data_IF_150421157054
#
_entry.id   IF_150421157054
#
_cell.length_a   1.000
_cell.length_b   1.000
_cell.length_c   1.000
_cell.angle_alpha   90.00
_cell.angle_beta   90.00
_cell.angle_gamma   90.00
#
_symmetry.space_group_name_H-M   'P 1'
#
loop_
_entity.id
_entity.type
_entity.pdbx_description
1 polymer ?
#
# COMPACT_ATOMS: atom_id res chain seq x y z
N UNK A 1 2.51 -22.75 -11.51
CA UNK A 1 3.64 -21.86 -12.08
C UNK A 1 2.36 -20.66 -11.79
N UNK A 2 2.16 -19.74 -11.27
CA UNK A 2 0.92 -18.69 -10.96
C UNK A 2 1.25 -18.16 -9.30
N UNK A 3 1.95 -18.68 -8.59
CA UNK A 3 1.88 -18.33 -6.94
C UNK A 3 3.41 -17.72 -7.69
N UNK A 4 4.24 -17.34 -7.68
CA UNK A 4 5.36 -16.22 -8.15
C UNK A 4 4.90 -15.23 -9.16
N UNK A 5 3.92 -15.09 -10.08
CA UNK A 5 3.90 -14.07 -10.18
C UNK A 5 2.84 -12.75 -9.72
N UNK A 6 2.27 -13.52 -8.78
CA UNK A 6 1.71 -13.01 -8.08
C UNK A 6 2.20 -12.02 -6.66
N UNK A 7 2.93 -12.83 -6.23
CA UNK A 7 4.18 -12.67 -4.88
C UNK A 7 5.05 -11.56 -5.74
N UNK A 8 5.20 -11.29 -6.66
CA UNK A 8 6.10 -10.16 -7.26
C UNK A 8 5.53 -9.07 -7.57
N UNK A 9 3.77 -9.06 -8.60
CA UNK A 9 3.14 -7.64 -8.41
C UNK A 9 2.91 -7.00 -6.76
N UNK A 10 2.42 -7.79 -6.31
CA UNK A 10 2.39 -8.02 -4.81
C UNK A 10 3.35 -7.01 -4.32
N UNK A 11 4.17 -7.13 -3.98
CA UNK A 11 5.30 -6.78 -3.42
C UNK A 11 5.41 -5.70 -3.81
N UNK A 12 5.71 -5.31 -5.04
CA UNK A 12 5.92 -4.17 -5.90
C UNK A 12 4.31 -3.56 -5.45
N UNK A 13 3.64 -3.59 -5.48
CA UNK A 13 2.18 -3.02 -4.89
C UNK A 13 2.28 -2.05 -3.70
N UNK A 14 3.01 -3.07 -2.40
CA UNK A 14 3.08 -2.90 -1.05
C UNK A 14 4.27 -1.36 -1.29
N UNK A 15 5.40 -1.46 -2.41
CA UNK A 15 6.18 -1.02 -2.35
C UNK A 15 6.07 0.61 -2.64
N UNK A 16 5.36 0.79 -3.79
CA UNK A 16 5.01 1.50 -4.60
C UNK A 16 3.82 2.50 -3.47
N UNK A 17 2.86 1.87 -2.54
CA UNK A 17 2.42 2.66 -1.88
C UNK A 17 3.13 2.99 -0.57
N UNK A 18 4.21 2.25 -0.35
CA UNK A 18 4.75 2.84 0.90
C UNK A 18 5.74 3.82 0.13
N UNK A 19 6.01 3.83 -0.74
CA UNK A 19 7.27 5.13 -1.24
C UNK A 19 5.92 6.48 -1.62
N UNK A 20 4.51 6.36 -2.08
CA UNK A 20 3.77 7.54 -2.06
C UNK A 20 3.61 7.81 -0.18
N UNK A 21 3.22 6.86 0.24
CA UNK A 21 2.94 7.31 1.78
C UNK A 21 4.24 8.00 2.52
N UNK A 22 5.18 7.78 1.97
CA UNK A 22 6.60 8.60 2.52
C UNK A 22 6.32 9.82 2.09
N UNK A 23 6.21 9.82 0.63
CA UNK A 23 6.16 11.33 -0.27
C UNK A 23 5.34 12.16 0.01
N UNK A 24 3.78 11.70 0.47
CA UNK A 24 3.35 12.62 1.02
C UNK A 24 3.14 12.82 2.38
N UNK A 25 3.57 11.88 3.41
CA UNK A 25 3.95 12.08 5.09
C UNK A 25 4.86 13.76 4.82
N UNK A 26 5.65 13.80 4.04
CA UNK A 26 6.93 14.70 3.76
C UNK A 26 6.36 15.89 3.10
N UNK A 27 5.10 16.30 1.97
CA UNK A 27 4.52 16.90 1.89
C UNK A 27 3.35 17.71 2.79
N UNK A 28 2.53 16.79 3.32
CA UNK A 28 2.25 17.12 4.83
C UNK A 28 2.82 17.68 5.60
N UNK A 29 4.12 17.32 6.10
CA UNK A 29 4.75 17.78 6.86
C UNK A 29 5.37 19.22 6.59
N UNK A 30 5.75 19.41 5.72
CA UNK A 30 6.60 20.50 4.60
C UNK A 30 4.98 21.53 4.73
N UNK A 31 3.91 21.33 4.71
CA UNK A 31 2.82 22.09 4.61
C UNK A 31 2.51 22.83 5.68
N UNK A 32 2.75 21.94 6.99
CA UNK A 32 2.47 22.44 8.13
C UNK A 32 3.70 23.65 8.73
N UNK A 33 4.53 22.93 8.26
CA UNK A 33 5.95 23.75 8.80
C UNK A 33 6.18 25.43 8.05
N UNK A 34 5.40 24.63 6.40
CA UNK A 34 5.71 26.19 5.98
C UNK A 34 4.28 27.01 6.29
N UNK A 35 3.41 26.91 7.32
CA UNK A 35 2.25 27.36 7.48
C UNK A 35 1.78 27.61 6.34
N UNK A 36 0.66 26.33 5.15
CA UNK A 36 0.06 26.54 4.07
C UNK A 36 0.73 27.30 2.92
N UNK A 37 2.08 27.95 3.11
CA UNK A 37 2.51 28.30 1.44
C UNK A 37 2.88 26.96 0.44
N UNK A 38 2.67 26.25 0.74
CA UNK A 38 2.30 25.10 -0.35
C UNK A 38 2.28 25.21 -1.80
N UNK A 39 2.74 24.86 -2.84
CA UNK A 39 1.92 25.13 -4.34
C UNK A 39 0.91 24.28 -4.29
N UNK A 40 0.96 23.25 -3.57
CA UNK A 40 -0.01 22.31 -4.11
C UNK A 40 -0.75 22.40 -2.46
N UNK A 41 -2.12 22.85 -1.89
CA UNK A 41 -3.27 22.71 -0.65
C UNK A 41 -2.71 21.02 0.14
N UNK A 42 -2.73 21.14 1.44
CA UNK A 42 -2.80 20.21 1.79
C UNK A 42 -3.79 18.94 1.88
N UNK A 43 -4.83 19.47 1.57
CA UNK A 43 -6.15 18.57 1.12
C UNK A 43 -5.71 17.24 -0.21
N UNK A 44 -4.65 17.65 -0.79
CA UNK A 44 -4.13 16.83 -1.68
C UNK A 44 -3.64 15.88 -1.55
N UNK A 45 -2.51 15.79 -0.47
CA UNK A 45 -1.24 15.15 -0.24
C UNK A 45 -1.97 13.69 0.88
N UNK A 46 -3.21 14.53 1.25
CA UNK A 46 -3.69 13.99 2.33
C UNK A 46 -4.68 13.18 1.50
N UNK A 47 -5.56 13.01 0.86
CA UNK A 47 -6.73 12.45 -0.08
C UNK A 47 -5.55 11.69 -0.89
N UNK A 48 -4.27 11.68 -1.08
CA UNK A 48 -3.43 10.53 -1.88
C UNK A 48 -2.81 9.69 -0.76
N UNK A 49 -2.37 10.18 0.48
CA UNK A 49 -2.05 9.23 1.28
C UNK A 49 -2.40 8.10 2.16
N UNK A 50 -4.05 8.48 1.86
CA UNK A 50 -5.59 7.36 2.01
C UNK A 50 -5.65 6.99 0.98
N UNK A 51 -4.86 7.23 -0.32
CA UNK A 51 -5.57 6.08 -1.70
C UNK A 51 -3.64 5.16 -1.50
N UNK A 52 -2.36 5.78 -0.85
CA UNK A 52 -1.20 4.68 -0.78
C UNK A 52 -1.42 4.02 0.29
N UNK A 53 -2.69 3.90 1.19
CA UNK A 53 -2.44 3.25 2.74
C UNK A 53 -3.35 2.10 2.19
N UNK A 54 -4.46 2.39 1.20
CA UNK A 54 -5.57 1.37 0.91
C UNK A 54 -4.80 0.54 0.24
N UNK A 55 -3.88 1.05 -1.00
CA UNK A 55 -3.26 0.19 -1.56
C UNK A 55 -2.12 -0.86 -1.11
N UNK A 56 -1.85 -0.40 0.01
CA UNK A 56 -0.99 -1.44 0.80
C UNK A 56 -1.75 -2.59 1.70
N UNK A 57 -3.26 -1.72 2.15
CA UNK A 57 -3.98 -3.15 2.54
C UNK A 57 -4.75 -3.78 1.87
N UNK A 58 -4.62 -3.18 0.71
CA UNK A 58 -5.27 -4.51 -0.90
C UNK A 58 -4.24 -5.27 -1.09
N UNK A 59 -3.08 -5.55 -0.89
CA UNK A 59 -1.97 -5.96 -1.12
C UNK A 59 -1.68 -7.05 -0.62
N UNK A 60 -2.06 -6.50 0.53
CA UNK A 60 -1.78 -7.48 2.12
C UNK A 60 -2.71 -8.29 2.68
N UNK A 61 -4.30 -7.93 1.84
CA UNK A 61 -5.41 -8.81 2.10
C UNK A 61 -4.86 -9.86 0.97
N UNK A 62 -4.69 -9.34 -0.09
CA UNK A 62 -4.02 -10.82 -1.34
C UNK A 62 -3.63 -11.85 -0.87
N UNK A 63 -2.59 -11.36 0.26
CA UNK A 63 -1.30 -12.29 0.26
C UNK A 63 -1.62 -13.45 2.01
N UNK A 64 -2.82 -12.84 2.54
CA UNK A 64 -3.42 -13.50 3.16
C UNK A 64 -4.64 -14.46 2.95
N UNK A 65 -4.95 -13.63 2.12
CA UNK A 65 -5.89 -14.81 1.39
C UNK A 65 -5.20 -15.95 0.46
N UNK A 66 -4.35 -15.55 0.15
CA UNK A 66 -3.36 -16.46 -0.85
C UNK A 66 -3.17 -17.73 0.23
N UNK A 67 -2.41 -16.87 1.46
CA UNK A 67 -2.14 -17.95 2.42
C UNK A 67 -3.36 -18.58 3.00
N UNK A 68 -4.41 -18.02 2.97
CA UNK A 68 -5.30 -19.14 3.74
C UNK A 68 -6.00 -20.02 2.84
N UNK A 69 -5.99 -19.99 1.76
CA UNK A 69 -5.97 -21.05 0.71
C UNK A 69 -5.52 -21.85 0.30
N UNK A 70 -3.75 -21.78 0.51
CA UNK A 70 -2.53 -22.65 0.62
C UNK A 70 -2.94 -23.31 1.73
N UNK A 71 -3.45 -22.85 2.93
CA UNK A 71 -3.58 -23.29 3.96
C UNK A 71 -4.55 -24.94 4.03
N UNK A 72 -5.77 -24.05 4.04
CA UNK A 72 -7.24 -24.97 3.43
C UNK A 72 -7.08 -25.79 2.26
N UNK A 73 -6.17 -25.77 1.45
CA UNK A 73 -5.49 -27.09 0.52
C UNK A 73 -4.70 -27.97 0.80
N UNK A 74 -3.78 -27.63 1.76
CA UNK A 74 -3.18 -28.46 2.50
C UNK A 74 -3.94 -29.61 3.54
N UNK A 75 -5.01 -28.84 4.55
CA UNK A 75 -5.71 -29.33 5.24
C UNK A 75 -6.61 -30.53 4.75
N UNK A 76 -7.04 -30.19 3.68
CA UNK A 76 -8.09 -30.97 2.73
C UNK A 76 -7.39 -32.43 2.59
N UNK A 77 -6.07 -32.59 2.30
CA UNK A 77 -4.69 -33.26 1.58
C UNK A 77 -4.14 -34.62 2.71
N UNK A 78 -4.62 -33.98 4.29
CA UNK A 78 -4.02 -34.93 4.99
C UNK A 78 -5.28 -35.73 5.42
#
# INVERSE_FOLDING_TARGET
MTVSITSSNVLSGIQAGMQGLRGNAVEIASAATLGGQSTRGIEQPLVEQRVNANQVEASAKVLQTENQMLGTLIDMKV
#
